data_IF_161061235802
#
_entry.id   IF_161061235802
#
_cell.length_a   1.000
_cell.length_b   1.000
_cell.length_c   1.000
_cell.angle_alpha   90.00
_cell.angle_beta   90.00
_cell.angle_gamma   90.00
#
_symmetry.space_group_name_H-M   'P 1'
#
loop_
_entity.id
_entity.type
_entity.pdbx_description
1 polymer ?
#
# COMPACT_ATOMS: atom_id res chain seq x y z
N UNK A 1 15.65 1.69 -36.16
CA UNK A 1 14.92 2.66 -35.27
C UNK A 1 14.91 1.62 -33.95
N UNK A 2 15.74 2.05 -33.02
CA UNK A 2 15.51 2.58 -31.67
C UNK A 2 14.37 2.29 -30.53
N UNK A 3 15.48 0.78 -29.67
CA UNK A 3 16.21 1.76 -28.66
C UNK A 3 17.64 1.58 -27.82
N UNK A 4 17.84 2.80 -28.27
CA UNK A 4 19.28 2.86 -27.45
C UNK A 4 18.90 2.73 -25.60
N UNK A 5 18.95 2.28 -24.69
CA UNK A 5 19.33 1.96 -23.44
C UNK A 5 20.05 2.87 -22.92
N UNK A 6 19.45 4.25 -22.88
CA UNK A 6 20.08 5.29 -22.31
C UNK A 6 20.53 5.58 -20.55
N UNK A 7 20.94 4.10 -20.25
CA UNK A 7 21.48 3.33 -18.92
C UNK A 7 23.10 2.85 -19.43
N UNK A 8 24.05 3.18 -18.96
CA UNK A 8 25.18 2.58 -18.82
C UNK A 8 25.25 1.26 -18.22
N UNK A 9 25.60 0.01 -18.88
CA UNK A 9 25.44 -1.32 -18.27
C UNK A 9 26.55 -1.07 -16.84
N UNK A 10 25.72 -1.67 -16.00
CA UNK A 10 26.49 -1.93 -14.14
C UNK A 10 27.72 -2.24 -14.22
N UNK A 11 28.20 -3.26 -15.43
CA UNK A 11 29.62 -3.38 -15.50
C UNK A 11 30.48 -1.98 -15.66
N UNK A 12 30.32 -1.24 -16.23
CA UNK A 12 30.80 0.19 -16.28
C UNK A 12 30.92 1.21 -15.20
N UNK A 13 29.90 0.83 -14.44
CA UNK A 13 29.80 2.04 -13.14
C UNK A 13 30.27 1.06 -11.73
N UNK A 14 30.19 -0.20 -11.66
CA UNK A 14 30.62 -0.65 -10.53
C UNK A 14 31.68 -1.24 -11.30
N UNK A 15 33.14 -1.22 -9.60
CA UNK A 15 34.31 -1.84 -9.72
C UNK A 15 34.39 -3.03 -9.61
N UNK A 16 33.48 -3.51 -8.49
CA UNK A 16 33.82 -4.61 -7.91
C UNK A 16 32.52 -5.65 -7.96
N UNK A 17 32.39 -6.83 -7.89
CA UNK A 17 31.06 -7.74 -7.76
C UNK A 17 29.94 -7.30 -6.85
N UNK A 18 30.64 -6.88 -5.64
CA UNK A 18 30.06 -6.39 -4.58
C UNK A 18 28.91 -4.84 -4.25
N UNK A 19 29.96 -4.42 -5.34
CA UNK A 19 29.51 -3.09 -5.79
C UNK A 19 28.48 -2.96 -6.84
N UNK A 20 28.07 -3.98 -7.67
CA UNK A 20 27.52 -4.56 -9.18
C UNK A 20 26.02 -4.97 -7.82
N UNK A 21 26.46 -6.14 -6.66
CA UNK A 21 25.27 -6.38 -5.97
C UNK A 21 24.38 -5.10 -5.41
N UNK A 22 24.98 -4.45 -4.95
CA UNK A 22 24.28 -3.70 -3.99
C UNK A 22 23.91 -2.84 -4.90
N UNK A 23 24.18 -2.05 -6.13
CA UNK A 23 23.48 -1.63 -7.24
C UNK A 23 22.39 -1.96 -7.94
N UNK A 24 22.43 -3.82 -8.13
CA UNK A 24 21.17 -4.27 -8.50
C UNK A 24 20.29 -3.92 -7.04
N UNK A 25 20.37 -4.56 -5.84
CA UNK A 25 19.73 -4.25 -4.90
C UNK A 25 19.32 -3.08 -4.44
N UNK A 26 20.05 -1.84 -4.77
CA UNK A 26 19.60 -0.58 -4.80
C UNK A 26 18.53 -0.05 -5.85
N UNK A 27 18.69 -0.65 -7.00
CA UNK A 27 17.80 -0.71 -8.00
C UNK A 27 15.92 -1.13 -7.62
N UNK A 28 16.90 -2.75 -6.92
CA UNK A 28 15.80 -3.54 -6.73
C UNK A 28 14.42 -2.77 -5.04
N UNK A 29 15.21 -1.37 -4.66
CA UNK A 29 14.49 -0.88 -4.41
C UNK A 29 13.40 -0.08 -4.36
N UNK A 30 11.96 -1.04 -4.85
CA UNK A 30 11.01 -0.36 -5.34
C UNK A 30 10.84 0.71 -4.19
N UNK A 31 10.65 1.87 -5.12
CA UNK A 31 9.97 3.33 -4.15
C UNK A 31 8.48 2.48 -3.54
N UNK A 32 8.12 3.41 -2.42
CA UNK A 32 6.92 3.32 -1.92
C UNK A 32 5.96 3.51 -2.84
N UNK A 33 5.81 4.87 -3.78
CA UNK A 33 4.81 4.80 -5.24
C UNK A 33 4.85 3.46 -6.05
N UNK A 34 6.22 2.88 -6.46
CA UNK A 34 5.62 1.43 -7.24
C UNK A 34 5.37 0.38 -6.52
N UNK A 35 5.58 0.28 -5.09
CA UNK A 35 5.06 -0.80 -4.52
C UNK A 35 3.30 -0.17 -4.50
N UNK A 36 2.86 0.64 -3.85
CA UNK A 36 1.44 1.32 -3.56
C UNK A 36 0.81 1.15 -5.08
N UNK A 37 1.41 1.35 -6.44
CA UNK A 37 0.94 1.15 -7.29
C UNK A 37 0.63 0.12 -8.08
N UNK A 38 1.59 -1.30 -7.67
CA UNK A 38 1.47 -2.62 -7.75
C UNK A 38 0.41 -3.39 -6.56
N UNK A 39 0.05 -2.55 -5.21
CA UNK A 39 -0.83 -3.60 -4.69
C UNK A 39 -2.17 -3.15 -4.16
N UNK A 40 -1.96 -1.63 -4.86
CA UNK A 40 -2.92 -0.77 -4.00
C UNK A 40 -3.86 -0.20 -5.63
N UNK A 41 -5.02 0.44 -6.00
CA UNK A 41 -5.33 1.89 -6.69
C UNK A 41 -5.96 2.70 -5.47
N UNK A 42 -5.78 4.24 -6.04
CA UNK A 42 -6.26 5.18 -5.78
C UNK A 42 -7.60 5.13 -6.30
N UNK A 43 -8.41 5.76 -5.16
CA UNK A 43 -10.04 6.14 -4.65
C UNK A 43 -10.01 7.64 -4.69
N UNK A 44 -10.11 8.62 -5.62
CA UNK A 44 -10.53 9.83 -4.86
C UNK A 44 -9.60 10.85 -4.89
N UNK A 45 -8.33 9.85 -4.15
CA UNK A 45 -6.94 10.64 -3.56
C UNK A 45 -5.69 10.75 -4.93
N UNK A 46 -4.86 11.94 -4.74
CA UNK A 46 -3.59 12.11 -5.44
C UNK A 46 -2.70 11.60 -4.61
N UNK A 47 -1.11 11.30 -5.51
CA UNK A 47 -0.32 10.74 -4.64
C UNK A 47 0.47 11.83 -3.72
N UNK A 48 0.08 13.23 -4.05
CA UNK A 48 1.22 14.47 -3.12
C UNK A 48 0.23 14.27 -1.82
N UNK A 49 -1.33 14.38 -2.16
CA UNK A 49 -2.31 14.45 -0.41
C UNK A 49 -1.85 13.30 -0.14
N UNK A 50 -1.79 11.78 -0.58
CA UNK A 50 -1.50 10.60 0.36
C UNK A 50 0.12 10.88 0.72
N UNK A 51 1.03 11.39 0.10
CA UNK A 51 2.02 11.53 0.39
C UNK A 51 2.29 12.87 1.91
N UNK A 52 1.53 13.63 1.86
CA UNK A 52 1.39 15.00 2.94
C UNK A 52 0.61 14.08 4.60
N UNK A 53 0.10 13.16 3.80
CA UNK A 53 -0.73 12.60 5.06
C UNK A 53 0.25 11.50 5.42
N UNK A 54 1.04 10.80 5.13
CA UNK A 54 2.55 9.86 5.31
C UNK A 54 3.11 10.54 6.13
N UNK A 55 3.58 11.55 5.40
CA UNK A 55 4.29 12.73 6.46
C UNK A 55 3.99 13.23 8.02
N UNK A 56 3.27 13.25 7.93
CA UNK A 56 2.41 13.38 9.78
C UNK A 56 1.94 12.18 10.15
N UNK A 57 1.72 11.06 9.63
CA UNK A 57 1.36 9.72 9.95
C UNK A 57 2.43 8.71 9.60
N UNK A 58 3.63 8.70 10.10
CA UNK A 58 4.48 8.19 9.92
C UNK A 58 4.51 6.23 9.88
N UNK A 59 3.50 5.57 10.87
CA UNK A 59 2.90 4.49 11.40
C UNK A 59 2.10 4.26 10.02
N UNK A 60 1.13 4.47 9.21
CA UNK A 60 0.77 4.42 8.18
C UNK A 60 1.29 3.74 7.13
N UNK A 61 2.20 4.22 6.98
CA UNK A 61 3.27 3.40 5.76
C UNK A 61 4.09 1.68 6.04
N UNK A 62 3.85 1.32 7.31
CA UNK A 62 4.03 0.39 8.00
C UNK A 62 3.32 -0.26 7.82
N UNK A 63 1.26 -0.12 8.07
CA UNK A 63 0.31 -1.01 8.18
C UNK A 63 0.37 -1.28 6.15
N UNK A 64 0.36 -0.21 5.29
CA UNK A 64 0.32 -0.45 3.82
C UNK A 64 1.24 -1.42 3.44
N UNK A 65 2.46 -1.12 3.97
CA UNK A 65 3.57 -2.39 3.55
C UNK A 65 2.96 -3.90 4.03
N UNK A 66 2.36 -3.87 4.84
CA UNK A 66 2.02 -5.45 5.47
C UNK A 66 0.25 -5.71 4.83
N UNK A 67 0.15 -5.03 4.94
CA UNK A 67 -2.04 -5.24 4.65
C UNK A 67 -2.09 -5.82 2.99
N UNK A 68 -1.22 -5.92 2.27
CA UNK A 68 -1.30 -7.12 0.86
C UNK A 68 -1.53 -8.03 1.32
N UNK A 69 -0.30 -8.53 1.71
CA UNK A 69 -0.23 -10.28 2.02
C UNK A 69 -1.00 -10.69 3.38
N UNK A 70 -1.53 -9.96 4.39
CA UNK A 70 -2.70 -9.83 4.85
C UNK A 70 -4.23 -10.23 4.25
N UNK A 71 -4.40 -9.18 3.31
CA UNK A 71 -5.72 -8.43 3.49
C UNK A 71 -5.73 -10.22 2.06
N UNK A 72 -4.90 -10.66 1.23
CA UNK A 72 -4.99 -11.98 0.45
C UNK A 72 -5.01 -13.40 0.86
N UNK A 73 -4.19 -13.23 2.35
CA UNK A 73 -4.81 -14.87 3.36
C UNK A 73 -6.40 -14.64 3.63
N UNK A 74 -7.27 -13.36 3.76
CA UNK A 74 -8.52 -13.58 4.29
C UNK A 74 -9.75 -13.27 3.15
N UNK A 75 -9.18 -12.52 2.34
CA UNK A 75 -10.33 -12.15 0.89
C UNK A 75 -9.62 -12.99 -0.39
N UNK A 76 -8.43 -13.40 -0.24
CA UNK A 76 -7.71 -13.90 -2.02
C UNK A 76 -7.38 -12.91 -2.43
N UNK A 77 -6.85 -13.60 -4.04
CA UNK A 77 -6.01 -12.56 -5.00
C UNK A 77 -7.49 -11.32 -4.90
N UNK A 78 -7.13 -9.78 -4.35
CA UNK A 78 -8.28 -8.28 -4.41
C UNK A 78 -6.81 -7.85 -4.38
N UNK A 79 -7.66 -6.30 -5.60
CA UNK A 79 -6.51 -5.05 -5.27
C UNK A 79 -7.44 -4.34 -4.10
N UNK A 80 -6.61 -4.17 -3.33
CA UNK A 80 -7.28 -3.09 -2.75
C UNK A 80 -7.55 -1.55 -2.81
N UNK A 81 -8.37 -0.34 -2.46
CA UNK A 81 -8.05 0.75 -3.12
C UNK A 81 -8.12 1.68 -1.80
N UNK A 82 -6.84 2.91 -1.63
CA UNK A 82 -6.60 3.63 -0.93
C UNK A 82 -7.67 4.86 -0.96
N UNK A 83 -8.15 5.37 -0.24
CA UNK A 83 -9.12 6.33 0.01
C UNK A 83 -9.10 6.89 1.10
N UNK A 84 -8.09 8.44 0.81
CA UNK A 84 -8.10 9.25 2.08
C UNK A 84 -9.06 10.21 1.59
N UNK A 85 -10.21 10.07 2.75
CA UNK A 85 -11.18 11.01 3.28
C UNK A 85 -10.52 12.06 4.07
N UNK A 86 -11.01 12.90 3.51
CA UNK A 86 -11.19 14.54 4.46
C UNK A 86 -12.33 15.10 4.66
N UNK A 87 -12.31 15.25 6.11
CA UNK A 87 -13.55 16.39 6.37
C UNK A 87 -12.98 17.85 6.46
N UNK A 88 -13.73 18.57 5.81
CA UNK A 88 -13.32 20.20 5.15
C UNK A 88 -14.14 20.90 6.38
N UNK A 89 -15.06 20.61 6.59
CA UNK A 89 -15.98 20.83 8.51
C UNK A 89 -14.69 20.50 9.70
N UNK A 90 -14.46 19.76 9.72
CA UNK A 90 -13.80 18.68 11.95
C UNK A 90 -12.42 19.38 11.30
N UNK A 91 -11.85 19.06 9.87
CA UNK A 91 -10.37 19.27 9.96
C UNK A 91 -9.80 18.33 10.10
N UNK A 92 -9.92 16.89 9.62
CA UNK A 92 -9.44 15.68 10.12
C UNK A 92 -9.26 15.13 8.47
N UNK A 93 -8.31 13.67 8.23
CA UNK A 93 -8.21 13.05 7.44
C UNK A 93 -8.19 11.75 7.88
N UNK A 94 -8.56 10.85 6.64
CA UNK A 94 -8.24 8.78 7.80
C UNK A 94 -8.23 8.40 6.32
N UNK A 95 -7.34 7.50 6.34
CA UNK A 95 -7.04 6.62 5.35
C UNK A 95 -7.36 5.10 5.28
N UNK A 96 -8.30 5.30 4.34
CA UNK A 96 -8.59 3.61 4.14
C UNK A 96 -8.87 3.05 3.04
N UNK A 97 -8.10 1.63 3.54
CA UNK A 97 -7.94 0.35 2.80
C UNK A 97 -9.09 -0.66 2.33
N UNK A 98 -9.72 -0.20 1.44
CA UNK A 98 -10.70 -0.63 0.67
C UNK A 98 -10.86 -2.27 -0.13
N UNK A 99 -11.50 -2.85 0.90
CA UNK A 99 -11.76 -4.57 0.02
C UNK A 99 -12.36 -4.76 -0.85
N UNK A 100 -12.13 -4.47 -2.38
CA UNK A 100 -13.59 -5.09 -2.70
C UNK A 100 -13.69 -6.59 -2.64
N UNK A 101 -15.01 -6.68 -2.95
CA UNK A 101 -15.56 -8.20 -2.42
C UNK A 101 -16.90 -8.11 -3.54
N UNK A 102 -17.11 -9.87 -3.35
CA UNK A 102 -18.73 -9.91 -4.34
C UNK A 102 -19.36 -10.70 -3.31
N UNK A 103 -18.43 -11.32 -2.07
CA UNK A 103 -19.06 -12.04 -1.27
C UNK A 103 -20.50 -11.60 -0.26
N UNK A 104 -21.53 -11.71 -0.21
CA UNK A 104 -22.46 -11.58 0.25
C UNK A 104 -22.28 -10.22 1.57
N UNK A 105 -22.87 -9.45 2.28
CA UNK A 105 -22.23 -8.32 3.44
C UNK A 105 -22.48 -9.42 4.42
N UNK A 106 -22.64 -10.43 5.13
CA UNK A 106 -22.50 -11.36 6.32
C UNK A 106 -21.17 -11.90 6.07
N UNK A 107 -20.69 -12.25 5.11
CA UNK A 107 -19.90 -13.00 4.80
C UNK A 107 -18.60 -12.24 4.86
N UNK A 108 -18.68 -10.86 3.84
CA UNK A 108 -17.58 -10.09 3.94
C UNK A 108 -17.60 -9.41 5.32
N UNK A 109 -18.32 -9.55 6.48
CA UNK A 109 -18.03 -9.18 7.51
C UNK A 109 -17.26 -9.79 8.25
N UNK A 110 -17.65 -11.27 7.99
CA UNK A 110 -16.90 -11.98 8.87
C UNK A 110 -15.35 -12.38 8.17
N UNK A 111 -15.01 -12.41 7.07
CA UNK A 111 -13.89 -11.68 6.35
C UNK A 111 -13.15 -10.77 7.42
N UNK A 112 -14.06 -9.47 7.24
CA UNK A 112 -13.22 -8.25 7.93
C UNK A 112 -13.02 -8.54 9.34
N UNK A 113 -14.38 -9.61 10.36
CA UNK A 113 -13.30 -9.62 11.34
C UNK A 113 -12.52 -10.80 11.78
N UNK A 114 -12.38 -11.22 10.64
CA UNK A 114 -11.11 -12.16 10.67
C UNK A 114 -9.83 -11.48 10.46
N UNK A 115 -9.58 -10.83 9.82
CA UNK A 115 -8.93 -9.88 9.11
C UNK A 115 -8.08 -8.89 10.43
N UNK A 116 -8.95 -8.93 10.92
CA UNK A 116 -9.05 -7.80 12.37
C UNK A 116 -8.75 -8.57 13.49
N UNK A 117 -9.15 -9.73 13.85
CA UNK A 117 -8.35 -11.03 14.44
C UNK A 117 -6.82 -11.16 14.69
N UNK A 118 -6.87 -11.23 13.55
CA UNK A 118 -5.66 -11.95 12.69
C UNK A 118 -4.41 -10.79 12.52
N UNK A 119 -4.44 -9.79 12.47
CA UNK A 119 -3.46 -8.48 11.72
C UNK A 119 -4.23 -6.96 12.52
N UNK A 120 -5.36 -6.92 11.66
CA UNK A 120 -5.19 -5.13 11.89
C UNK A 120 -5.60 -4.66 13.15
N UNK A 121 -6.11 -5.40 14.15
CA UNK A 121 -6.06 -5.13 15.62
C UNK A 121 -4.49 -4.52 16.30
N UNK A 122 -3.81 -5.25 15.74
CA UNK A 122 -1.77 -5.02 16.23
C UNK A 122 -1.33 -3.63 15.21
N UNK A 123 -1.88 -4.09 13.91
CA UNK A 123 -0.97 -2.95 13.03
C UNK A 123 -1.67 -1.36 13.32
N UNK A 124 -3.56 -1.62 13.81
CA UNK A 124 -4.14 -0.19 13.74
C UNK A 124 -3.59 0.55 14.92
N UNK A 125 -3.07 0.02 15.94
CA UNK A 125 -2.19 0.63 17.08
C UNK A 125 -1.01 1.16 16.49
N UNK A 126 -0.08 0.39 15.94
CA UNK A 126 0.72 0.74 15.58
C UNK A 126 1.27 1.92 14.67
N UNK A 127 0.07 2.72 13.96
CA UNK A 127 0.02 3.32 13.04
C UNK A 127 -1.26 4.57 13.49
N UNK A 128 -1.31 4.27 14.81
CA UNK A 128 -2.22 5.65 15.99
C UNK A 128 -3.52 5.39 15.46
N UNK A 129 -4.26 4.08 14.67
CA UNK A 129 -5.10 4.33 14.13
C UNK A 129 -5.10 5.34 13.00
N UNK A 130 -4.04 6.14 12.52
CA UNK A 130 -4.32 6.36 11.19
C UNK A 130 -4.77 6.05 9.62
N UNK A 131 -5.10 4.06 10.11
CA UNK A 131 -5.22 3.40 8.74
C UNK A 131 -6.52 2.87 9.22
N UNK A 132 -7.29 2.74 8.38
CA UNK A 132 -8.62 1.81 8.58
C UNK A 132 -8.57 1.23 7.60
N UNK A 133 -9.52 -0.15 7.85
CA UNK A 133 -9.61 -1.14 6.50
C UNK A 133 -11.50 -1.44 6.65
N UNK A 134 -11.57 -1.48 5.30
CA UNK A 134 -13.58 -1.83 5.04
C UNK A 134 -13.44 -2.85 3.94
N UNK A 135 -14.78 -3.31 4.10
CA UNK A 135 -14.96 -3.44 2.65
C UNK A 135 -16.37 -2.93 1.54
N UNK A 136 -15.70 -2.90 0.57
CA UNK A 136 -17.08 -2.27 -0.51
C UNK A 136 -17.45 -3.64 -1.36
N UNK A 137 -19.01 -3.41 -1.58
CA UNK A 137 -19.41 -4.35 -2.76
C UNK A 137 -19.40 -3.25 -4.35
N UNK A 138 -18.37 -3.33 -4.87
CA UNK A 138 -18.37 -2.77 -6.43
C UNK A 138 -19.55 -3.31 -6.90
N UNK A 139 -20.56 -2.59 -7.26
CA UNK A 139 -21.74 -2.79 -7.94
C UNK A 139 -21.87 -3.37 -9.53
#
# INVERSE_FOLDING_TARGET
>A
MTDASLLTPPSELCSTRDDRTAFEDARRCTSLVEFLEAHYALRDVDWGSLFSYFLEHQGAVHVLLEAPAAIQRVFGEVRPLLDLVADPEEGWEELFIVVPTREPAGRALEQLKQLDAEWFAESARQAQFAVNVTVSRDV
#
